data_IF_184608142911
#
_entry.id   IF_184608142911
#
_cell.length_a   1.000
_cell.length_b   1.000
_cell.length_c   1.000
_cell.angle_alpha   90.00
_cell.angle_beta   90.00
_cell.angle_gamma   90.00
#
_symmetry.space_group_name_H-M   'P 1'
#
loop_
_entity.id
_entity.type
_entity.pdbx_description
1 polymer ?
#
# COMPACT_ATOMS: atom_id res chain seq x y z
N UNK A 1 10.55 -9.73 -20.48
CA UNK A 1 9.15 -9.01 -20.40
C UNK A 1 8.29 -8.69 -18.63
N UNK A 2 8.22 -10.10 -18.29
CA UNK A 2 7.51 -9.95 -17.24
C UNK A 2 8.47 -9.94 -15.93
N UNK A 3 10.01 -9.92 -16.32
CA UNK A 3 10.91 -9.62 -15.01
C UNK A 3 11.29 -8.22 -14.68
N UNK A 4 11.08 -7.33 -16.11
CA UNK A 4 11.29 -5.93 -16.41
C UNK A 4 9.53 -5.52 -15.18
N UNK A 5 8.29 -5.90 -15.26
CA UNK A 5 7.29 -5.28 -14.44
C UNK A 5 7.67 -5.73 -13.20
N UNK A 6 8.08 -6.74 -12.47
CA UNK A 6 8.17 -7.24 -11.47
C UNK A 6 8.95 -6.47 -10.64
N UNK A 7 10.88 -5.78 -11.72
CA UNK A 7 11.69 -4.86 -11.07
C UNK A 7 10.62 -3.68 -11.14
N UNK A 8 10.06 -2.62 -11.79
CA UNK A 8 9.27 -1.89 -11.82
C UNK A 8 7.79 -1.98 -10.38
N UNK A 9 7.60 -3.02 -10.45
CA UNK A 9 6.52 -3.08 -9.23
C UNK A 9 7.59 -2.79 -7.86
N UNK A 10 8.41 -3.79 -7.92
CA UNK A 10 9.33 -3.77 -6.60
C UNK A 10 10.00 -2.12 -6.33
N UNK A 11 10.73 -1.90 -7.34
CA UNK A 11 11.04 0.03 -6.60
C UNK A 11 9.91 1.02 -6.52
N UNK A 12 8.50 0.87 -7.15
CA UNK A 12 7.67 1.85 -6.69
C UNK A 12 7.10 1.22 -5.26
N UNK A 13 7.20 -0.06 -4.58
CA UNK A 13 6.36 -0.53 -3.66
C UNK A 13 7.54 0.22 -2.38
N UNK A 14 9.31 0.00 -2.96
CA UNK A 14 10.29 0.55 -2.27
C UNK A 14 10.25 1.92 -2.30
N UNK A 15 10.17 2.52 -2.70
CA UNK A 15 10.01 4.13 -3.20
C UNK A 15 8.96 4.89 -2.52
N UNK A 16 7.65 4.45 -2.06
CA UNK A 16 6.53 4.48 -1.39
C UNK A 16 6.67 3.99 -0.19
N UNK A 17 7.50 2.68 0.01
CA UNK A 17 7.97 2.51 1.73
C UNK A 17 8.99 3.32 2.23
N UNK A 18 9.59 3.98 1.42
CA UNK A 18 10.67 4.79 2.07
C UNK A 18 10.28 6.22 2.11
N UNK A 19 8.72 6.51 1.82
CA UNK A 19 8.27 7.35 2.26
C UNK A 19 7.74 7.87 3.33
N UNK A 20 7.58 6.33 3.84
CA UNK A 20 7.06 6.24 5.76
C UNK A 20 7.53 7.13 6.92
N UNK A 21 9.10 7.76 6.03
CA UNK A 21 9.67 8.03 6.93
C UNK A 21 9.56 10.02 7.41
N UNK A 22 8.75 10.75 6.41
CA UNK A 22 8.65 11.50 6.89
C UNK A 22 7.45 11.41 7.36
N UNK A 23 6.36 10.42 7.70
CA UNK A 23 5.02 10.49 7.95
C UNK A 23 5.07 11.35 9.05
N UNK A 24 3.28 12.17 9.86
CA UNK A 24 3.33 12.20 11.24
C UNK A 24 3.52 11.14 12.21
N UNK A 25 3.51 11.32 13.59
CA UNK A 25 3.56 10.11 14.31
C UNK A 25 2.19 10.01 14.31
N UNK A 26 1.60 10.58 14.84
CA UNK A 26 -0.31 9.82 14.93
C UNK A 26 -0.99 8.91 13.60
N UNK A 27 -1.32 7.54 14.32
CA UNK A 27 -1.60 6.59 13.42
C UNK A 27 -2.31 7.69 12.12
N UNK A 28 -3.57 8.37 12.61
CA UNK A 28 -4.68 8.54 11.44
C UNK A 28 -4.23 9.52 10.41
N UNK A 29 -3.17 10.39 10.54
CA UNK A 29 -2.20 11.51 10.30
C UNK A 29 -1.53 11.25 9.14
N UNK A 30 -0.57 10.24 10.06
CA UNK A 30 -0.21 9.10 8.61
C UNK A 30 -0.55 8.09 7.74
N UNK A 31 -1.77 7.60 8.07
CA UNK A 31 -2.27 7.14 6.96
C UNK A 31 -3.13 7.94 6.10
N UNK A 32 -3.72 9.27 6.40
CA UNK A 32 -4.66 10.04 5.63
C UNK A 32 -3.35 10.60 4.74
N UNK A 33 -2.20 11.10 5.10
CA UNK A 33 -0.57 11.57 4.19
C UNK A 33 -0.69 10.59 3.52
N UNK A 34 -0.22 9.15 3.47
CA UNK A 34 0.07 8.29 2.37
C UNK A 34 -0.56 7.93 1.55
N UNK A 35 -2.53 7.48 1.94
CA UNK A 35 -3.19 8.08 1.38
C UNK A 35 -3.10 9.23 -0.01
N UNK A 36 -3.12 10.38 0.54
CA UNK A 36 -3.33 11.08 -0.23
C UNK A 36 -2.40 11.19 -1.71
N UNK A 37 -1.53 10.56 -1.02
CA UNK A 37 -0.16 10.58 -2.36
C UNK A 37 -0.51 9.10 -3.25
N UNK A 38 -1.11 8.24 -2.17
CA UNK A 38 -1.09 6.68 -3.35
C UNK A 38 -2.58 6.78 -4.49
N UNK A 39 -3.18 7.67 -4.00
CA UNK A 39 -4.57 8.28 -5.02
C UNK A 39 -4.40 8.60 -5.87
N UNK A 40 -3.33 9.95 -5.92
CA UNK A 40 -3.07 10.43 -7.27
C UNK A 40 -3.30 9.83 -8.10
N UNK A 41 -4.07 10.31 -9.38
CA UNK A 41 -4.32 10.05 -10.60
C UNK A 41 -3.46 9.81 -11.59
N UNK A 42 -1.98 10.09 -11.58
CA UNK A 42 -1.01 9.61 -12.05
C UNK A 42 -0.31 8.91 -11.72
N UNK A 43 -0.88 7.84 -10.43
CA UNK A 43 -0.30 6.45 -10.21
C UNK A 43 -1.19 5.41 -10.75
N UNK A 44 -2.54 5.79 -11.06
CA UNK A 44 -3.61 4.84 -11.59
C UNK A 44 -3.03 3.89 -12.97
N UNK A 45 -2.35 4.12 -13.45
CA UNK A 45 -1.55 2.93 -14.31
C UNK A 45 -0.88 2.24 -13.61
N UNK A 46 0.39 2.50 -12.62
CA UNK A 46 0.78 1.81 -11.67
C UNK A 46 0.39 1.09 -10.53
N UNK A 47 -1.00 1.66 -10.30
CA UNK A 47 -1.69 0.77 -9.48
C UNK A 47 -2.56 -0.81 -9.91
N UNK A 48 -2.86 -0.54 -11.20
CA UNK A 48 -3.43 -1.58 -12.02
C UNK A 48 -2.61 -2.57 -12.40
N UNK A 49 -1.53 -1.90 -12.52
CA UNK A 49 0.05 -2.98 -12.84
C UNK A 49 0.07 -3.85 -11.83
N UNK A 50 0.38 -2.85 -10.58
CA UNK A 50 0.49 -3.34 -9.26
C UNK A 50 -0.51 -4.93 -8.71
N UNK A 51 -1.79 -4.24 -9.47
CA UNK A 51 -3.16 -5.45 -8.97
C UNK A 51 -2.87 -6.79 -9.87
N UNK A 52 -2.55 -6.47 -11.06
CA UNK A 52 -2.35 -7.27 -12.27
C UNK A 52 -1.13 -8.34 -11.85
N UNK A 53 -0.05 -7.68 -11.51
CA UNK A 53 1.07 -8.76 -11.11
C UNK A 53 0.63 -9.51 -9.67
N UNK A 54 0.04 -8.74 -8.42
CA UNK A 54 0.12 -9.19 -7.38
C UNK A 54 -1.20 -10.55 -7.27
N UNK A 55 -2.47 -10.46 -8.23
CA UNK A 55 -3.18 -11.01 -8.50
C UNK A 55 -2.65 -12.59 -9.04
N UNK A 56 -1.70 -12.61 -9.87
CA UNK A 56 -0.69 -13.41 -10.64
C UNK A 56 0.22 -13.73 -9.69
N UNK A 57 0.82 -13.33 -8.61
CA UNK A 57 1.75 -13.89 -7.92
C UNK A 57 1.14 -14.25 -6.63
N UNK A 58 -0.10 -14.26 -6.47
CA UNK A 58 -0.83 -15.29 -5.38
C UNK A 58 -1.60 -16.46 -6.02
N UNK A 59 -1.72 -16.38 -7.10
CA UNK A 59 -1.69 -17.82 -7.96
C UNK A 59 -0.62 -18.44 -8.12
N UNK A 60 0.58 -18.04 -7.61
CA UNK A 60 1.75 -18.68 -7.66
C UNK A 60 2.66 -18.57 -8.67
N UNK A 61 2.23 -17.93 -9.73
CA UNK A 61 2.59 -17.67 -11.24
C UNK A 61 3.86 -17.36 -10.84
N UNK A 62 5.13 -18.01 -11.79
CA UNK A 62 6.49 -17.31 -11.70
C UNK A 62 6.53 -16.23 -13.14
N UNK A 63 7.19 -14.76 -13.43
CA UNK A 63 7.99 -14.87 -11.70
C UNK A 63 7.53 -13.77 -11.33
N UNK A 64 5.96 -13.75 -11.00
CA UNK A 64 5.42 -12.67 -10.24
C UNK A 64 5.24 -13.38 -8.35
N UNK A 65 5.17 -14.23 -8.07
CA UNK A 65 5.45 -15.20 -7.26
C UNK A 65 6.38 -14.43 -6.06
N UNK A 66 7.69 -14.01 -6.89
CA UNK A 66 8.99 -13.16 -5.97
C UNK A 66 8.12 -12.12 -5.22
N UNK A 67 7.34 -11.14 -5.86
CA UNK A 67 7.39 -10.13 -5.39
C UNK A 67 6.04 -10.22 -4.10
N UNK A 68 5.83 -11.33 -3.41
CA UNK A 68 4.43 -11.32 -2.47
C UNK A 68 5.31 -11.08 -0.89
N UNK A 69 6.40 -11.51 -0.85
CA UNK A 69 7.15 -11.15 0.61
C UNK A 69 7.65 -9.89 0.62
N UNK A 70 7.92 -8.94 -0.28
CA UNK A 70 8.14 -7.69 -0.25
C UNK A 70 6.76 -6.95 -0.14
N UNK A 71 6.02 -7.09 -0.54
CA UNK A 71 4.55 -6.67 -0.84
C UNK A 71 4.12 -6.20 0.36
N UNK A 72 4.41 -7.41 1.83
CA UNK A 72 3.75 -7.48 2.81
C UNK A 72 5.03 -7.53 3.58
N UNK A 73 6.15 -8.59 4.24
CA UNK A 73 6.63 -8.11 4.95
C UNK A 73 7.63 -7.16 4.51
N UNK A 74 8.06 -6.55 3.70
CA UNK A 74 8.90 -5.46 3.27
C UNK A 74 8.46 -4.00 4.16
N UNK A 75 6.93 -4.13 4.00
CA UNK A 75 6.18 -3.21 4.61
C UNK A 75 5.56 -2.87 6.34
N UNK A 76 5.74 -4.54 6.58
CA UNK A 76 5.78 -4.69 8.13
C UNK A 76 7.03 -4.11 8.71
N UNK A 77 8.20 -5.10 8.07
CA UNK A 77 9.97 -4.49 8.46
C UNK A 77 10.02 -2.95 8.62
N UNK A 78 10.09 -2.07 7.57
CA UNK A 78 9.73 -0.68 7.12
C UNK A 78 9.39 0.15 8.46
N UNK A 79 8.61 -0.20 8.79
CA UNK A 79 7.11 0.42 10.43
C UNK A 79 7.96 -0.45 11.34
N UNK A 80 8.13 -1.52 11.60
CA UNK A 80 8.86 -2.23 12.51
C UNK A 80 10.49 -1.61 12.77
N UNK A 81 11.28 -0.67 11.91
CA UNK A 81 12.44 -0.23 11.73
C UNK A 81 12.08 1.34 12.61
N UNK A 82 10.91 1.92 11.58
CA UNK A 82 10.19 3.16 11.54
C UNK A 82 9.91 3.56 13.32
N UNK A 83 9.49 2.45 14.10
CA UNK A 83 8.87 2.04 15.23
C UNK A 83 9.72 2.22 16.49
N UNK A 84 10.79 1.47 16.24
CA UNK A 84 11.60 0.88 16.74
C UNK A 84 11.32 -0.33 17.31
N UNK A 85 10.43 -1.25 16.91
CA UNK A 85 9.68 -2.17 16.81
C UNK A 85 8.67 -2.12 18.27
N UNK A 86 8.08 -0.63 18.17
CA UNK A 86 6.77 -0.34 18.97
C UNK A 86 5.24 -0.49 18.22
N UNK A 87 5.34 -0.64 16.97
CA UNK A 87 4.13 -0.62 15.78
C UNK A 87 3.46 -2.02 16.28
N UNK A 88 2.43 -2.34 16.63
CA UNK A 88 1.48 -3.50 16.47
C UNK A 88 1.54 -4.22 14.87
N UNK A 89 2.68 -5.36 14.45
CA UNK A 89 2.30 -5.80 13.42
C UNK A 89 0.83 -6.20 12.52
N UNK A 90 -0.14 -6.96 13.71
CA UNK A 90 -1.42 -6.64 12.99
C UNK A 90 -1.86 -5.13 12.78
N UNK A 91 -1.85 -4.22 13.33
CA UNK A 91 -2.70 -2.99 12.71
C UNK A 91 -1.82 -2.62 11.55
N UNK A 92 -0.44 -2.72 11.45
CA UNK A 92 0.36 -2.94 10.69
C UNK A 92 -0.14 -3.18 9.36
N UNK A 93 -0.28 -4.96 9.42
CA UNK A 93 -1.61 -5.55 8.24
C UNK A 93 -2.63 -4.73 7.74
N UNK A 94 -3.65 -4.82 9.15
CA UNK A 94 -4.34 -3.73 8.78
C UNK A 94 -4.37 -2.37 7.77
N UNK A 95 -3.83 -1.61 8.23
CA UNK A 95 -3.36 -0.66 7.68
C UNK A 95 -3.16 -0.94 6.16
N UNK A 96 -2.76 -2.18 5.83
CA UNK A 96 -2.34 -2.58 4.65
C UNK A 96 -3.15 -3.07 3.74
N UNK A 97 -3.84 -3.76 4.38
CA UNK A 97 -4.99 -4.37 3.80
C UNK A 97 -6.32 -3.28 3.61
N UNK A 98 -6.52 -1.94 4.36
CA UNK A 98 -7.40 -1.38 4.04
C UNK A 98 -7.11 -0.29 2.82
N UNK A 99 -5.96 -0.11 2.53
CA UNK A 99 -4.98 1.24 1.31
C UNK A 99 -5.58 -0.04 0.30
N UNK A 100 -4.58 -1.06 0.17
CA UNK A 100 -4.84 -2.20 -1.03
C UNK A 100 -6.39 -2.29 -1.55
N UNK A 101 -7.32 -2.45 -0.16
CA UNK A 101 -8.71 -2.48 -0.61
C UNK A 101 -9.30 -1.35 -1.56
N UNK A 102 -9.25 -0.53 -1.01
CA UNK A 102 -9.39 1.05 -2.03
C UNK A 102 -8.75 1.23 -2.61
N UNK A 103 -7.83 0.91 -2.99
CA UNK A 103 -6.95 1.30 -4.18
C UNK A 103 -7.34 1.02 -5.35
N UNK A 104 -7.55 -0.95 -4.85
CA UNK A 104 -8.32 -1.84 -6.10
C UNK A 104 -9.63 -1.19 -6.70
N UNK A 105 -10.68 -0.69 -5.15
CA UNK A 105 -11.79 -0.43 -5.52
C UNK A 105 -11.77 1.12 -6.67
N UNK A 106 -10.89 2.00 -6.36
CA UNK A 106 -10.50 3.03 -7.46
C UNK A 106 -9.83 3.17 -8.65
N UNK A 107 -8.99 2.14 -8.78
CA UNK A 107 -8.88 1.24 -9.73
C UNK A 107 -9.70 0.95 -10.93
N UNK A 108 -10.77 0.34 -10.28
CA UNK A 108 -11.86 -0.90 -11.31
C UNK A 108 -12.78 0.15 -11.12
N UNK A 109 -13.60 1.30 -10.22
CA UNK A 109 -14.48 2.26 -10.56
C UNK A 109 -14.52 3.20 -10.38
N UNK A 110 -13.05 4.05 -10.54
CA UNK A 110 -13.02 5.67 -10.49
C UNK A 110 -13.39 6.24 -9.52
N UNK A 111 -13.89 5.95 -8.49
CA UNK A 111 -15.13 6.53 -7.56
C UNK A 111 -14.17 7.42 -6.72
N UNK A 112 -13.73 8.14 -7.20
CA UNK A 112 -12.47 9.25 -6.19
C UNK A 112 -13.36 9.58 -4.94
N UNK A 113 -14.72 9.77 -4.64
CA UNK A 113 -15.40 10.27 -3.68
C UNK A 113 -15.80 9.39 -2.89
N UNK A 114 -15.96 7.97 -2.94
CA UNK A 114 -16.31 7.07 -2.31
C UNK A 114 -15.09 6.52 -1.28
N UNK A 115 -14.05 6.34 -2.11
CA UNK A 115 -12.85 5.70 -1.59
C UNK A 115 -12.67 6.86 -0.38
N UNK A 116 -12.72 8.31 -0.90
CA UNK A 116 -11.97 9.39 0.20
C UNK A 116 -12.74 8.93 1.82
N UNK A 117 -14.15 9.11 1.22
CA UNK A 117 -14.81 8.79 2.27
C UNK A 117 -14.68 8.16 3.30
N UNK A 118 -14.50 6.40 2.62
CA UNK A 118 -13.97 5.73 3.42
C UNK A 118 -13.12 5.64 4.86
N UNK A 119 -11.58 6.16 3.11
CA UNK A 119 -10.58 6.57 4.13
C UNK A 119 -10.87 7.59 5.41
N UNK A 120 -11.61 8.58 5.42
CA UNK A 120 -11.99 9.54 6.60
C UNK A 120 -12.18 7.97 7.62
N UNK A 121 -13.50 7.67 7.07
CA UNK A 121 -14.24 6.51 8.35
C UNK A 121 -12.67 5.57 8.62
N UNK A 122 -11.62 5.13 8.28
CA UNK A 122 -10.63 4.58 8.52
C UNK A 122 -9.64 5.33 9.64
N UNK A 123 -9.59 6.50 9.00
CA UNK A 123 -8.72 7.39 9.90
C UNK A 123 -9.86 8.14 11.43
N UNK A 124 -10.52 7.69 11.06
CA UNK A 124 -11.74 8.00 12.30
C UNK A 124 -11.61 7.03 13.46
N UNK A 125 -10.83 5.73 13.00
CA UNK A 125 -10.99 4.74 13.69
C UNK A 125 -9.70 4.86 13.84
N UNK A 126 -8.45 4.72 13.74
CA UNK A 126 -7.33 5.26 14.47
C UNK A 126 -7.33 6.23 15.40
N UNK A 127 -7.95 7.41 15.11
CA UNK A 127 -7.85 8.15 16.19
C UNK A 127 -8.67 7.94 17.78
N UNK A 128 -9.41 6.51 17.94
CA UNK A 128 -10.27 6.42 18.74
C UNK A 128 -9.16 5.61 19.93
#
# INVERSE_FOLDING_TARGET
>A
RAELLVAIVEEVERRQAATLRELPEDLGDAFAEMWADLRRPQLRPFERLFFECYSRAAQGEAPFSRMVPAAVDGWLAAVDERTHGKADPAMVRLGLAVTRGLLLDLVATGDDAGVDAAVGRFVALLRR
#
